data_IF_861056052799
#
_entry.id   IF_861056052799
#
_cell.length_a   1.000
_cell.length_b   1.000
_cell.length_c   1.000
_cell.angle_alpha   90.00
_cell.angle_beta   90.00
_cell.angle_gamma   90.00
#
_symmetry.space_group_name_H-M   'P 1'
#
loop_
_entity.id
_entity.type
_entity.pdbx_description
1 polymer ?
#
# COMPACT_ATOMS: atom_id res chain seq x y z
N UNK A 1 -11.63 -4.43 -23.94
CA UNK A 1 -11.06 -4.20 -22.23
C UNK A 1 -9.57 -5.67 -22.74
N UNK A 2 -8.63 -4.41 -23.47
CA UNK A 2 -7.71 -5.90 -23.50
C UNK A 2 -7.18 -6.26 -21.92
N UNK A 3 -7.23 -7.20 -21.66
CA UNK A 3 -6.70 -8.63 -20.42
C UNK A 3 -5.50 -8.63 -20.64
N UNK A 4 -4.34 -7.31 -20.45
CA UNK A 4 -2.74 -7.87 -20.30
C UNK A 4 -2.46 -8.94 -19.31
N UNK A 5 -2.20 -10.56 -19.38
CA UNK A 5 -1.56 -11.06 -18.57
C UNK A 5 0.11 -10.58 -18.21
N UNK A 6 0.73 -10.84 -16.90
CA UNK A 6 1.61 -10.23 -16.37
C UNK A 6 2.42 -12.13 -17.17
N UNK A 7 3.53 -11.99 -17.89
CA UNK A 7 4.15 -12.61 -18.01
C UNK A 7 5.71 -12.69 -17.71
N UNK A 8 6.02 -13.80 -16.92
CA UNK A 8 7.45 -14.27 -16.96
C UNK A 8 7.86 -15.07 -17.82
N UNK A 9 9.19 -15.21 -17.26
CA UNK A 9 9.46 -16.99 -17.98
C UNK A 9 8.83 -18.40 -18.15
N UNK A 10 8.70 -18.26 -17.03
CA UNK A 10 7.38 -19.67 -17.07
C UNK A 10 6.26 -19.40 -16.64
N UNK A 11 6.02 -18.38 -16.53
CA UNK A 11 4.46 -17.78 -15.48
C UNK A 11 3.56 -16.96 -16.81
N UNK A 12 2.48 -17.36 -16.51
CA UNK A 12 1.39 -15.84 -17.16
C UNK A 12 0.36 -16.09 -16.18
N UNK A 13 0.14 -14.76 -15.15
CA UNK A 13 -0.42 -14.64 -13.89
C UNK A 13 -1.63 -13.04 -14.00
N UNK A 14 -2.20 -13.18 -13.37
CA UNK A 14 -3.44 -11.85 -13.50
C UNK A 14 -3.71 -12.30 -11.95
N UNK A 15 -2.42 -11.72 -10.70
CA UNK A 15 -3.15 -11.35 -9.32
C UNK A 15 -3.18 -10.11 -8.83
N UNK A 16 -4.52 -10.08 -8.53
CA UNK A 16 -4.97 -8.85 -7.67
C UNK A 16 -5.57 -8.72 -6.60
N UNK A 17 -5.61 -8.05 -6.00
CA UNK A 17 -5.65 -7.58 -4.79
C UNK A 17 -6.28 -6.38 -3.89
N UNK A 18 -7.20 -5.95 -3.69
CA UNK A 18 -7.75 -5.34 -2.79
C UNK A 18 -7.27 -5.24 -0.94
N UNK A 19 -6.57 -4.10 -0.74
CA UNK A 19 -5.27 -4.16 0.65
C UNK A 19 -6.09 -2.89 1.18
N UNK A 20 -6.38 -3.07 2.54
CA UNK A 20 -6.85 -2.01 3.49
C UNK A 20 -6.07 -1.88 5.08
N UNK A 21 -5.23 -0.48 4.89
CA UNK A 21 -4.87 -0.81 6.00
C UNK A 21 -4.94 0.90 6.66
N UNK A 22 -4.67 1.32 8.17
CA UNK A 22 -5.44 1.78 8.97
C UNK A 22 -4.21 2.87 9.92
N UNK A 23 -4.43 3.97 10.03
CA UNK A 23 -3.39 5.18 10.54
C UNK A 23 -3.68 3.94 12.12
N UNK A 24 -2.23 3.84 13.27
CA UNK A 24 -3.04 3.54 14.73
C UNK A 24 -4.13 4.35 15.28
N UNK A 25 -4.46 4.12 16.09
CA UNK A 25 -5.68 4.39 16.50
C UNK A 25 -6.87 5.13 15.75
N UNK A 26 -6.71 5.16 14.39
CA UNK A 26 -7.41 5.53 13.63
C UNK A 26 -7.76 7.15 13.55
N UNK A 27 -6.04 8.02 14.14
CA UNK A 27 -6.16 9.43 13.69
C UNK A 27 -6.20 9.85 12.51
N UNK A 28 -6.96 11.09 12.16
CA UNK A 28 -7.05 11.48 11.04
C UNK A 28 -5.90 12.25 10.35
N UNK A 29 -4.59 11.83 10.70
CA UNK A 29 -3.42 12.44 10.50
C UNK A 29 -2.97 12.59 9.06
N UNK A 30 -3.73 11.70 8.04
CA UNK A 30 -3.06 11.69 6.63
C UNK A 30 -3.98 13.10 5.90
N UNK A 31 -3.46 14.61 6.24
CA UNK A 31 -4.45 15.60 5.36
C UNK A 31 -3.01 16.17 4.82
N UNK A 32 -3.21 17.08 3.82
CA UNK A 32 -2.50 18.38 3.23
C UNK A 32 -0.82 17.45 2.97
N UNK A 33 -0.09 18.18 3.05
CA UNK A 33 1.45 17.43 2.56
C UNK A 33 1.58 15.94 3.00
N UNK A 34 0.71 15.73 4.34
CA UNK A 34 1.63 14.61 4.38
C UNK A 34 0.21 13.26 4.02
N UNK A 35 -0.63 13.61 3.37
CA UNK A 35 -1.32 12.66 2.65
C UNK A 35 -0.75 12.76 1.20
N UNK A 36 -0.33 14.07 0.90
CA UNK A 36 0.09 14.04 -0.86
C UNK A 36 1.58 13.02 -0.83
N UNK A 37 2.39 13.42 0.16
CA UNK A 37 3.72 12.63 0.62
C UNK A 37 3.48 10.50 0.84
N UNK A 38 2.27 11.17 1.92
CA UNK A 38 2.48 8.89 1.90
C UNK A 38 2.20 8.48 0.13
N UNK A 39 1.14 9.33 -0.26
CA UNK A 39 0.86 8.59 -1.81
C UNK A 39 1.90 8.39 -2.78
N UNK A 40 2.98 9.55 -2.97
CA UNK A 40 3.63 9.35 -3.69
C UNK A 40 5.01 8.55 -3.16
N UNK A 41 4.76 8.26 -1.64
CA UNK A 41 6.23 7.05 -1.37
C UNK A 41 5.38 5.76 -1.49
N UNK A 42 4.17 5.71 -1.35
CA UNK A 42 3.55 4.24 -1.74
C UNK A 42 3.82 3.77 -3.60
N UNK A 43 3.63 5.14 -4.32
CA UNK A 43 3.82 4.63 -5.08
C UNK A 43 5.64 4.19 -5.91
N UNK A 44 6.26 5.19 -5.31
CA UNK A 44 7.97 5.13 -5.07
C UNK A 44 8.07 3.92 -5.00
N UNK A 45 7.27 2.85 -3.82
CA UNK A 45 7.19 2.01 -3.40
C UNK A 45 7.02 0.84 -4.30
N UNK A 46 5.92 0.88 -4.73
CA UNK A 46 5.15 -0.11 -5.81
C UNK A 46 6.15 -0.28 -6.83
N UNK A 47 6.71 1.03 -7.78
CA UNK A 47 7.04 0.83 -8.73
C UNK A 47 8.53 0.22 -8.53
N UNK A 48 9.34 0.88 -7.53
CA UNK A 48 10.54 -0.17 -7.42
C UNK A 48 10.19 -1.94 -7.03
N UNK A 49 9.08 -1.82 -6.58
CA UNK A 49 9.00 -3.36 -6.30
C UNK A 49 8.23 -4.30 -7.60
N UNK A 50 8.00 -3.00 -8.97
CA UNK A 50 7.33 -3.71 -10.09
C UNK A 50 5.91 -4.51 -9.72
N UNK A 51 5.27 -3.79 -8.74
CA UNK A 51 3.57 -3.61 -8.07
C UNK A 51 3.27 -2.46 -8.86
N UNK A 52 2.04 -2.97 -9.84
CA UNK A 52 1.22 -2.26 -10.67
C UNK A 52 0.06 -1.76 -9.51
N UNK A 53 -0.24 -0.38 -9.50
CA UNK A 53 -1.32 0.24 -8.64
C UNK A 53 -2.54 0.06 -9.91
N UNK A 54 -3.42 -0.49 -9.40
CA UNK A 54 -4.76 -0.59 -10.76
C UNK A 54 -5.72 0.71 -10.21
N UNK A 55 -6.57 0.97 -8.66
CA UNK A 55 -6.33 2.13 -8.54
C UNK A 55 -6.00 2.22 -6.97
N UNK A 56 -6.25 3.52 -6.11
CA UNK A 56 -5.71 3.81 -4.59
C UNK A 56 -5.98 5.23 -4.35
N UNK A 57 -6.07 5.25 -2.88
CA UNK A 57 -6.65 6.20 -2.45
C UNK A 57 -6.03 6.19 -1.00
N UNK A 58 -5.80 7.21 -0.48
CA UNK A 58 -5.35 7.91 0.61
C UNK A 58 -6.33 8.40 1.02
N UNK A 59 -7.25 7.88 2.21
CA UNK A 59 -7.61 8.50 3.36
C UNK A 59 -6.99 9.48 4.69
N UNK A 60 -8.37 9.93 5.34
CA UNK A 60 -7.70 10.65 6.52
C UNK A 60 -6.94 10.08 7.54
N UNK A 61 -7.46 8.64 7.81
CA UNK A 61 -6.93 7.61 8.45
C UNK A 61 -6.58 6.46 7.80
N UNK A 62 -6.80 5.87 6.92
CA UNK A 62 -6.52 4.74 6.48
C UNK A 62 -6.14 5.03 4.67
N UNK A 63 -5.57 3.79 4.33
CA UNK A 63 -5.50 3.82 2.86
C UNK A 63 -5.90 2.29 2.29
N UNK A 64 -6.72 2.95 0.91
CA UNK A 64 -7.05 1.57 0.39
C UNK A 64 -6.29 1.58 -1.11
N UNK A 65 -5.66 0.57 -1.38
CA UNK A 65 -4.88 0.12 -2.36
C UNK A 65 -5.31 -1.17 -3.37
N UNK A 66 -5.68 -1.03 -4.84
CA UNK A 66 -6.19 -1.82 -5.70
C UNK A 66 -4.86 -2.21 -6.38
N UNK A 67 -3.92 -3.54 -6.31
CA UNK A 67 -3.23 -3.65 -7.13
C UNK A 67 -2.82 -5.15 -7.46
N UNK A 68 -2.00 -5.17 -8.35
CA UNK A 68 -1.45 -6.26 -9.13
C UNK A 68 -0.39 -6.90 -9.13
N UNK A 69 0.49 -7.64 -8.68
CA UNK A 69 1.85 -8.32 -8.46
C UNK A 69 1.99 -9.15 -8.87
N UNK A 70 3.43 -9.60 -9.44
CA UNK A 70 4.10 -11.26 -9.34
C UNK A 70 3.77 -12.14 -8.12
N UNK A 71 3.56 -13.58 -8.97
CA UNK A 71 3.21 -14.42 -7.99
C UNK A 71 4.56 -14.95 -6.95
N UNK A 72 5.81 -14.16 -7.21
CA UNK A 72 6.74 -14.29 -6.54
C UNK A 72 6.50 -13.90 -4.90
N UNK A 73 5.79 -12.71 -5.13
CA UNK A 73 5.66 -11.78 -3.62
C UNK A 73 4.20 -12.52 -2.90
N UNK A 74 4.18 -12.51 -1.82
CA UNK A 74 3.54 -12.50 -0.85
C UNK A 74 3.05 -11.23 -0.15
N UNK A 75 1.59 -11.26 0.17
CA UNK A 75 0.85 -9.58 0.39
C UNK A 75 1.37 -9.51 1.71
N UNK A 76 1.44 -10.34 2.68
CA UNK A 76 2.05 -10.07 4.31
C UNK A 76 3.92 -9.07 3.81
N UNK A 77 4.63 -9.62 2.85
CA UNK A 77 5.57 -8.90 2.29
C UNK A 77 4.98 -7.57 2.22
N UNK A 78 4.61 -7.64 1.24
CA UNK A 78 4.21 -6.06 -0.32
C UNK A 78 3.73 -5.13 1.33
N UNK A 79 2.90 -5.90 1.81
CA UNK A 79 2.44 -5.06 3.23
C UNK A 79 2.99 -4.35 4.30
N UNK A 80 3.97 -5.28 4.65
CA UNK A 80 5.06 -4.90 5.35
C UNK A 80 6.32 -3.77 4.59
N UNK A 81 6.40 -3.99 3.55
CA UNK A 81 7.28 -2.85 2.71
C UNK A 81 6.61 -1.41 2.67
N UNK A 82 5.77 -1.56 2.26
CA UNK A 82 4.23 -0.23 2.19
C UNK A 82 4.64 0.41 3.58
N UNK A 83 3.60 -0.24 4.65
CA UNK A 83 3.62 0.18 5.65
C UNK A 83 4.72 0.99 6.27
N UNK A 84 5.73 0.06 6.21
CA UNK A 84 7.27 0.40 7.18
C UNK A 84 8.32 1.17 6.27
N UNK A 85 8.61 1.71 5.12
CA UNK A 85 9.18 2.45 3.96
C UNK A 85 8.32 3.46 4.46
N UNK A 86 7.19 3.52 4.45
CA UNK A 86 6.16 4.85 4.85
C UNK A 86 5.93 5.93 6.09
N UNK A 87 5.85 4.89 7.15
CA UNK A 87 5.58 4.82 8.58
C UNK A 87 6.93 5.78 9.10
N UNK A 88 8.46 5.25 8.18
CA UNK A 88 9.50 5.52 8.52
C UNK A 88 10.24 6.93 8.01
N UNK A 89 9.39 6.91 6.73
CA UNK A 89 9.79 8.64 5.46
C UNK A 89 9.00 9.51 6.47
N UNK A 90 7.66 9.16 6.79
CA UNK A 90 6.24 10.49 7.14
C UNK A 90 6.99 10.74 8.59
N UNK A 91 7.10 9.81 9.33
CA UNK A 91 7.93 10.30 10.51
C UNK A 91 9.15 11.34 10.59
N UNK A 92 10.10 10.39 9.41
CA UNK A 92 11.29 11.86 9.50
C UNK A 92 11.00 13.30 8.89
N UNK A 93 10.49 13.01 8.14
CA UNK A 93 9.75 14.43 6.89
C UNK A 93 9.17 15.53 8.11
N UNK A 94 8.27 15.01 8.85
CA UNK A 94 7.28 15.24 9.49
C UNK A 94 7.06 15.51 10.76
N UNK A 95 7.77 16.17 11.69
CA UNK A 95 8.08 16.31 13.11
C UNK A 95 7.06 16.17 13.94
N UNK A 96 5.81 16.88 13.48
CA UNK A 96 4.29 17.11 14.17
C UNK A 96 3.85 15.30 14.46
N UNK A 97 4.09 14.44 13.85
CA UNK A 97 3.48 13.02 13.49
C UNK A 97 4.41 12.71 15.46
N UNK A 98 5.92 12.85 15.26
CA UNK A 98 5.93 12.39 16.70
C UNK A 98 5.68 13.04 18.10
N UNK A 99 4.72 13.75 18.13
CA UNK A 99 3.84 14.43 19.03
C UNK A 99 2.65 13.62 19.22
N UNK A 100 2.32 12.38 18.24
CA UNK A 100 1.01 12.31 18.22
C UNK A 100 1.66 10.81 18.61
N UNK A 101 2.53 10.32 17.99
CA UNK A 101 3.02 8.84 17.68
C UNK A 101 4.39 9.03 18.37
N UNK A 102 4.08 8.96 19.90
CA UNK A 102 5.28 8.92 20.98
C UNK A 102 5.99 7.20 20.79
N UNK A 103 5.84 6.28 20.45
CA UNK A 103 6.03 5.17 20.45
C UNK A 103 6.41 4.46 18.54
N UNK A 104 6.44 5.76 18.32
CA UNK A 104 7.26 5.88 16.60
C UNK A 104 6.15 4.99 15.91
N UNK A 105 4.97 4.55 16.12
CA UNK A 105 4.06 3.31 15.60
C UNK A 105 3.13 4.29 14.80
N UNK A 106 3.11 4.62 13.46
CA UNK A 106 2.34 5.32 12.32
C UNK A 106 1.61 4.52 12.28
N UNK A 107 1.53 3.43 11.69
CA UNK A 107 0.27 2.20 11.17
C UNK A 107 -0.16 1.63 12.23
N UNK A 108 -1.69 0.68 12.36
CA UNK A 108 -2.40 -0.02 12.74
C UNK A 108 -1.58 -1.46 13.05
N UNK A 109 -1.46 -2.50 13.64
CA UNK A 109 -0.65 -3.84 13.44
C UNK A 109 -1.38 -4.57 12.24
N UNK A 110 -2.79 -4.75 11.97
CA UNK A 110 -3.18 -5.54 11.26
C UNK A 110 -3.24 -4.93 9.43
N UNK A 111 -4.21 -5.50 8.70
CA UNK A 111 -4.28 -5.45 7.63
C UNK A 111 -5.15 -5.76 6.88
N UNK A 112 -6.85 -5.71 5.96
CA UNK A 112 -7.60 -6.33 5.41
C UNK A 112 -6.96 -6.70 4.13
N UNK A 113 -7.12 -7.61 3.77
CA UNK A 113 -6.92 -8.37 2.17
C UNK A 113 -8.22 -8.94 1.47
N UNK A 114 -8.92 -8.35 0.27
CA UNK A 114 -9.76 -9.37 -0.78
C UNK A 114 -8.98 -9.88 -1.91
N UNK A 115 -8.59 -10.87 -2.40
CA UNK A 115 -8.64 -11.35 -3.78
C UNK A 115 -8.88 -10.34 -4.38
N UNK A 116 -8.76 -10.52 -5.85
CA UNK A 116 -9.88 -10.11 -6.97
C UNK A 116 -9.48 -10.86 -8.16
N UNK A 117 -10.37 -11.17 -9.04
CA UNK A 117 -10.16 -11.61 -10.04
C UNK A 117 -11.75 -12.05 -10.80
N UNK A 118 -11.45 -12.26 -12.02
CA UNK A 118 -12.70 -12.50 -12.88
C UNK A 118 -12.69 -14.50 -13.75
N UNK A 119 -13.57 -15.05 -12.90
CA UNK A 119 -13.45 -16.78 -13.96
C UNK A 119 -13.56 -16.26 -15.20
N UNK A 120 -12.80 -16.86 -16.20
CA UNK A 120 -12.78 -17.02 -17.39
C UNK A 120 -13.01 -18.09 -17.79
N UNK A 121 -14.32 -18.62 -19.21
CA UNK A 121 -14.54 -19.75 -19.47
C UNK A 121 -13.43 -20.10 -20.31
#
# INVERSE_FOLDING_TARGET
>A
MTSYNRKGSHTTSRLSCHIVWSTKYRYKVLKGDIQSRCRELLIQICDAEGIEILKGVVSQDHVHMHIEYAPKYSISSIVKQMKGRTSRKLQQEFSSLGHTYWGKHFWAVGYGVWSTGNVTD
#
